data_IF_789469232573
#
_entry.id   IF_789469232573
#
_cell.length_a   1.000
_cell.length_b   1.000
_cell.length_c   1.000
_cell.angle_alpha   90.00
_cell.angle_beta   90.00
_cell.angle_gamma   90.00
#
_symmetry.space_group_name_H-M   'P 1'
#
loop_
_entity.id
_entity.type
_entity.pdbx_description
1 polymer ?
#
# COMPACT_ATOMS: atom_id res chain seq x y z
N UNK A 1 -25.53 -2.71 0.92
CA UNK A 1 -24.06 -1.65 0.98
C UNK A 1 -22.61 -1.77 1.60
N UNK A 2 -22.97 -3.18 2.26
CA UNK A 2 -21.49 -3.23 2.84
C UNK A 2 -20.71 -4.25 2.73
N UNK A 3 -20.50 -5.14 1.21
CA UNK A 3 -20.05 -5.40 -0.31
C UNK A 3 -19.07 -4.40 -0.61
N UNK A 4 -19.13 -3.11 -0.60
CA UNK A 4 -18.35 -2.21 -1.49
C UNK A 4 -17.47 -1.68 -0.71
N UNK A 5 -17.48 -1.84 0.89
CA UNK A 5 -16.59 -1.41 1.68
C UNK A 5 -14.84 -2.23 1.63
N UNK A 6 -15.31 -3.79 1.56
CA UNK A 6 -13.86 -4.30 1.36
C UNK A 6 -12.72 -4.04 0.42
N UNK A 7 -13.63 -3.85 -0.97
CA UNK A 7 -13.03 -3.15 -2.20
C UNK A 7 -12.16 -2.31 -2.52
N UNK A 8 -13.05 -1.34 -1.74
CA UNK A 8 -12.60 0.19 -1.37
C UNK A 8 -11.74 0.24 -0.40
N UNK A 9 -11.63 -0.44 0.77
CA UNK A 9 -10.24 -0.26 1.38
C UNK A 9 -9.07 -1.33 1.19
N UNK A 10 -9.48 -2.32 0.25
CA UNK A 10 -8.28 -2.53 -0.60
C UNK A 10 -7.51 -1.67 -2.03
N UNK A 11 -8.07 -0.91 -2.17
CA UNK A 11 -7.73 -0.09 -3.27
C UNK A 11 -7.03 1.25 -2.75
N UNK A 12 -8.08 1.89 -1.70
CA UNK A 12 -7.18 2.83 -0.78
C UNK A 12 -5.52 2.27 -0.09
N UNK A 13 -5.90 0.82 0.36
CA UNK A 13 -4.72 0.21 1.04
C UNK A 13 -3.49 0.23 -0.15
N UNK A 14 -4.01 -0.16 -1.27
CA UNK A 14 -2.88 -0.08 -2.26
C UNK A 14 -2.78 1.31 -3.11
N UNK A 15 -3.11 2.31 -2.70
CA UNK A 15 -2.95 3.63 -2.78
C UNK A 15 -1.76 4.43 -2.08
N UNK A 16 -1.71 3.81 -0.69
CA UNK A 16 -1.07 4.66 0.11
C UNK A 16 0.22 3.50 0.23
N UNK A 17 -0.02 2.44 -0.25
CA UNK A 17 1.40 1.46 -0.35
C UNK A 17 2.12 1.78 -1.17
N UNK A 18 1.56 2.05 -2.48
CA UNK A 18 2.28 2.71 -3.82
C UNK A 18 2.55 3.82 -3.59
N UNK A 19 1.87 4.92 -3.09
CA UNK A 19 2.04 5.89 -3.43
C UNK A 19 3.73 6.74 -2.46
N UNK A 20 4.37 6.24 -1.54
CA UNK A 20 5.36 6.12 -1.62
C UNK A 20 7.00 5.60 -2.40
N UNK A 21 6.44 5.09 -2.50
CA UNK A 21 7.83 4.23 -3.73
C UNK A 21 8.19 5.25 -5.13
N UNK A 22 6.74 5.97 -5.66
CA UNK A 22 7.12 6.87 -6.18
C UNK A 22 7.25 7.69 -6.11
N UNK A 23 7.32 8.41 -5.15
CA UNK A 23 7.71 9.88 -4.27
C UNK A 23 8.88 9.88 -3.75
N UNK A 24 9.16 8.55 -3.54
CA UNK A 24 10.62 8.47 -3.07
C UNK A 24 11.68 8.38 -3.74
N UNK A 25 10.80 7.85 -4.87
CA UNK A 25 11.72 7.70 -6.12
C UNK A 25 11.91 8.74 -7.00
N UNK A 26 10.96 9.43 -7.59
CA UNK A 26 10.91 11.06 -8.30
C UNK A 26 11.66 12.05 -6.98
N UNK A 27 11.06 12.29 -6.28
CA UNK A 27 11.13 13.35 -5.82
C UNK A 27 12.14 13.22 -4.43
N UNK A 28 12.07 12.46 -3.78
CA UNK A 28 12.67 12.01 -2.32
C UNK A 28 14.65 12.18 -2.08
N UNK A 29 14.50 11.06 -3.10
CA UNK A 29 15.85 10.74 -3.46
C UNK A 29 16.65 11.80 -4.34
N UNK A 30 16.24 12.33 -5.55
CA UNK A 30 16.75 13.17 -5.89
C UNK A 30 17.18 14.99 -5.04
N UNK A 31 16.36 15.04 -4.20
CA UNK A 31 16.15 16.08 -3.10
C UNK A 31 16.98 15.82 -2.00
N UNK A 32 16.89 14.85 -1.59
CA UNK A 32 18.45 14.54 -0.74
C UNK A 32 19.62 14.36 -0.96
N UNK A 33 19.87 13.92 -2.35
CA UNK A 33 21.17 13.85 -2.96
C UNK A 33 21.74 15.51 -3.47
N UNK A 34 20.98 16.40 -2.85
CA UNK A 34 21.84 17.85 -2.82
C UNK A 34 22.48 18.12 -1.64
N UNK A 35 22.13 17.17 -0.49
CA UNK A 35 22.66 17.65 0.45
C UNK A 35 24.49 16.99 0.41
N UNK A 36 25.39 18.48 0.72
CA UNK A 36 26.83 18.21 0.68
C UNK A 36 26.95 17.06 1.63
N UNK A 37 26.74 17.69 3.40
CA UNK A 37 27.07 16.62 4.47
C UNK A 37 26.87 15.26 4.61
N UNK A 38 27.13 14.28 3.92
CA UNK A 38 27.36 12.73 3.80
C UNK A 38 26.41 12.23 5.39
N UNK A 39 26.87 12.85 6.60
CA UNK A 39 26.01 12.33 7.54
C UNK A 39 24.93 12.73 7.87
N UNK A 40 24.50 14.10 7.12
CA UNK A 40 23.05 14.32 7.52
C UNK A 40 22.67 14.15 6.52
N UNK A 41 22.93 13.79 4.92
CA UNK A 41 22.07 12.72 4.05
C UNK A 41 21.79 11.64 4.53
N UNK A 42 22.79 10.52 5.03
CA UNK A 42 22.12 9.41 5.49
C UNK A 42 21.69 9.56 6.28
N UNK A 43 21.45 10.38 7.45
CA UNK A 43 20.34 10.36 8.68
C UNK A 43 18.78 11.06 8.18
N UNK A 44 18.60 11.52 7.21
CA UNK A 44 17.64 12.19 6.37
C UNK A 44 17.05 11.00 5.22
N UNK A 45 17.57 10.27 5.04
CA UNK A 45 17.67 9.37 4.20
C UNK A 45 16.71 8.18 5.18
N UNK A 46 17.93 7.77 5.59
CA UNK A 46 17.16 6.86 6.93
C UNK A 46 15.41 6.97 7.88
N UNK A 47 15.75 8.35 8.50
CA UNK A 47 14.45 8.68 8.92
C UNK A 47 12.95 8.66 7.73
N UNK A 48 13.07 9.50 6.93
CA UNK A 48 12.31 9.53 5.56
C UNK A 48 11.77 8.06 5.34
N UNK A 49 13.19 6.77 4.94
CA UNK A 49 13.09 5.29 4.30
C UNK A 49 12.52 4.60 5.53
N UNK A 50 12.90 5.21 6.62
CA UNK A 50 11.83 3.78 7.92
C UNK A 50 10.73 4.39 8.08
N UNK A 51 10.36 6.01 8.48
CA UNK A 51 9.03 6.12 8.07
C UNK A 51 7.87 5.65 7.20
N UNK A 52 8.47 5.67 5.63
CA UNK A 52 7.42 4.85 4.93
C UNK A 52 7.32 3.62 5.29
N UNK A 53 8.64 2.73 5.10
CA UNK A 53 9.09 1.77 5.57
C UNK A 53 7.40 1.21 6.66
N UNK A 54 7.71 1.67 7.60
CA UNK A 54 6.13 1.16 8.51
C UNK A 54 5.20 1.41 8.13
N UNK A 55 4.60 2.58 7.30
CA UNK A 55 3.32 2.82 6.32
C UNK A 55 3.41 1.91 5.44
N UNK A 56 4.12 1.52 4.72
CA UNK A 56 4.53 0.41 4.00
C UNK A 56 4.07 -0.86 4.46
N UNK A 57 4.19 -1.35 5.26
CA UNK A 57 4.36 -2.47 5.89
C UNK A 57 2.66 -2.93 6.52
N UNK A 58 1.93 -1.69 7.31
CA UNK A 58 0.85 -1.59 7.63
C UNK A 58 -0.17 -1.51 6.75
N UNK A 59 0.05 -0.88 5.19
CA UNK A 59 -1.13 -0.82 4.06
C UNK A 59 -0.86 -2.04 3.70
N UNK A 60 0.32 -2.87 3.63
CA UNK A 60 0.51 -4.15 3.19
C UNK A 60 -0.27 -5.36 3.78
N UNK A 61 -0.05 -5.74 4.91
CA UNK A 61 -0.77 -6.25 6.12
C UNK A 61 -2.80 -5.59 5.46
N UNK A 62 -2.73 -4.78 5.51
CA UNK A 62 -4.76 -3.97 4.98
C UNK A 62 -5.23 -5.14 3.45
N UNK A 63 -3.55 -4.92 2.77
CA UNK A 63 -3.75 -5.56 1.25
C UNK A 63 -4.01 -6.62 1.69
N UNK A 64 -3.51 -7.45 2.31
CA UNK A 64 -3.06 -8.80 2.19
C UNK A 64 -4.66 -9.25 2.93
N UNK A 65 -4.96 -8.84 3.90
CA UNK A 65 -5.79 -9.68 4.81
C UNK A 65 -7.67 -8.79 3.91
N UNK A 66 -7.84 -7.47 3.20
CA UNK A 66 -8.66 -7.15 1.95
C UNK A 66 -8.52 -8.01 1.35
N UNK A 67 -7.31 -8.45 0.43
CA UNK A 67 -7.80 -9.20 -1.00
C UNK A 67 -7.97 -10.51 -0.55
N UNK A 68 -7.52 -11.44 0.82
CA UNK A 68 -8.08 -12.65 0.82
C UNK A 68 -9.29 -12.45 1.18
N UNK A 69 -10.02 -11.58 1.92
CA UNK A 69 -11.68 -11.34 2.05
C UNK A 69 -11.88 -11.39 0.70
N UNK A 70 -11.66 -10.66 -0.58
CA UNK A 70 -12.55 -9.84 -1.56
C UNK A 70 -11.99 -11.42 -2.42
N UNK A 71 -11.41 -12.46 -2.71
CA UNK A 71 -11.52 -13.20 -3.03
C UNK A 71 -12.44 -14.52 -2.84
N UNK A 72 -12.69 -14.72 -0.99
CA UNK A 72 -13.49 -15.37 -0.57
C UNK A 72 -15.30 -14.75 -1.17
N UNK A 73 -15.22 -13.25 -1.11
CA UNK A 73 -16.51 -13.14 -1.45
C UNK A 73 -16.54 -13.16 -2.89
N UNK A 74 -16.02 -13.25 -3.71
CA UNK A 74 -15.91 -13.64 -5.47
C UNK A 74 -16.44 -14.69 -5.64
N UNK A 75 -15.71 -15.80 -4.64
CA UNK A 75 -15.54 -17.24 -4.75
C UNK A 75 -17.53 -17.53 -4.24
N UNK A 76 -17.88 -17.14 -3.14
CA UNK A 76 -18.90 -17.14 -2.67
C UNK A 76 -20.15 -16.93 -3.94
N UNK A 77 -20.12 -15.75 -4.24
CA UNK A 77 -20.77 -14.90 -5.59
C UNK A 77 -21.20 -15.62 -6.39
N UNK A 78 -19.37 -16.04 -6.78
CA UNK A 78 -19.73 -17.09 -8.39
C UNK A 78 -20.75 -18.27 -8.29
N UNK A 79 -20.26 -18.87 -6.91
CA UNK A 79 -21.01 -20.09 -6.75
C UNK A 79 -22.24 -20.10 -6.63
N UNK A 80 -22.79 -19.05 -6.39
CA UNK A 80 -24.60 -18.44 -6.55
C UNK A 80 -24.81 -18.31 -7.74
N UNK A 81 -24.20 -18.13 -8.75
CA UNK A 81 -24.60 -17.66 -9.96
C UNK A 81 -24.11 -18.96 -11.02
N UNK A 82 -23.61 -19.63 -10.53
CA UNK A 82 -23.55 -21.59 -11.49
C UNK A 82 -24.75 -22.63 -10.96
N UNK A 83 -25.27 -22.18 -9.36
CA UNK A 83 -25.76 -23.17 -8.80
C UNK A 83 -27.56 -22.67 -9.14
N UNK A 84 -27.55 -21.71 -10.82
CA UNK A 84 -29.49 -21.74 -10.86
C UNK A 84 -29.91 -22.68 -11.32
N UNK A 85 -31.02 -22.76 -10.26
CA UNK A 85 -31.73 -24.13 -10.69
C UNK A 85 -32.87 -22.38 -11.46
#
# INVERSE_FOLDING_TARGET
MGHAVTPWLHILAVAVWVGPQFFLFIAAVPAIRTIDDMRVRANVMRTITTRFGWMAWAALAVIVLTGISNIFQEADDFDHLLDFD
#
